data_IF_190919213403
#
_entry.id   IF_190919213403
#
_cell.length_a   1.000
_cell.length_b   1.000
_cell.length_c   1.000
_cell.angle_alpha   90.00
_cell.angle_beta   90.00
_cell.angle_gamma   90.00
#
_symmetry.space_group_name_H-M   'P 1'
#
loop_
_entity.id
_entity.type
_entity.pdbx_description
1 polymer ?
#
# COMPACT_ATOMS: atom_id res chain seq x y z
N UNK A 1 6.63 -7.37 5.91
CA UNK A 1 6.11 -6.55 5.01
C UNK A 1 5.05 -6.91 4.59
N UNK A 2 4.38 -5.27 4.74
CA UNK A 2 2.64 -5.13 4.40
C UNK A 2 2.56 -4.39 2.99
N UNK A 3 1.53 -5.05 2.34
CA UNK A 3 1.28 -4.48 0.62
C UNK A 3 -0.14 -4.37 0.52
N UNK A 4 -0.91 -3.52 -0.36
CA UNK A 4 -1.98 -3.13 -0.67
C UNK A 4 -2.25 -2.82 -2.74
N UNK A 5 -3.13 -3.53 -3.05
CA UNK A 5 -2.98 -3.29 -4.17
C UNK A 5 -3.93 -1.64 -4.65
N UNK A 6 -4.13 -0.69 -3.56
CA UNK A 6 -4.88 0.72 -3.72
C UNK A 6 -3.58 1.31 -2.80
N UNK A 7 -3.59 2.12 -3.94
CA UNK A 7 -2.91 3.83 -3.00
C UNK A 7 -3.56 4.42 -2.40
N UNK A 8 -4.86 4.60 -2.53
CA UNK A 8 -5.87 5.35 -1.38
C UNK A 8 -5.82 4.47 -0.08
N UNK A 9 -5.44 2.86 0.20
CA UNK A 9 -5.40 2.62 1.41
C UNK A 9 -4.09 2.21 1.58
N UNK A 10 -3.26 2.76 1.02
CA UNK A 10 -1.63 2.61 1.54
C UNK A 10 -1.51 4.45 2.14
N UNK A 11 -2.43 5.73 1.40
CA UNK A 11 -2.23 6.48 2.07
C UNK A 11 -2.61 6.59 3.23
N UNK A 12 -3.27 6.02 4.18
CA UNK A 12 -3.53 5.84 5.05
C UNK A 12 -2.54 5.46 6.34
N UNK A 13 -1.43 5.41 5.78
CA UNK A 13 -0.33 4.74 6.48
C UNK A 13 0.76 5.89 6.01
N UNK A 14 0.72 6.82 5.63
CA UNK A 14 1.12 7.86 4.99
C UNK A 14 1.47 9.34 5.54
N UNK A 15 2.60 9.83 6.54
CA UNK A 15 2.52 10.51 7.26
C UNK A 15 3.40 12.20 6.20
N UNK A 16 2.48 13.28 6.00
CA UNK A 16 3.26 13.97 5.47
C UNK A 16 4.51 14.51 6.12
N UNK A 17 5.50 15.17 5.30
CA UNK A 17 6.89 15.65 5.59
C UNK A 17 6.84 16.76 5.81
N UNK A 18 7.22 17.35 7.34
CA UNK A 18 7.23 18.24 8.08
C UNK A 18 8.37 18.84 8.95
N UNK A 19 9.52 18.46 7.95
CA UNK A 19 10.92 19.39 8.53
C UNK A 19 11.32 20.55 8.32
N UNK A 20 11.05 20.87 7.37
CA UNK A 20 10.86 22.74 7.33
C UNK A 20 10.00 23.68 6.15
N UNK A 21 10.10 24.95 6.21
CA UNK A 21 9.08 25.31 5.33
C UNK A 21 9.91 25.21 3.62
N UNK A 22 9.27 24.42 2.59
CA UNK A 22 9.95 24.34 1.73
C UNK A 22 9.01 23.81 0.68
N UNK A 23 9.52 23.73 -0.33
CA UNK A 23 8.92 22.98 -1.69
C UNK A 23 7.91 21.64 -1.50
N UNK A 24 8.74 21.11 -0.63
CA UNK A 24 8.26 19.68 -0.08
C UNK A 24 7.89 19.56 1.23
N UNK A 25 7.15 20.63 1.44
CA UNK A 25 6.75 20.66 3.25
C UNK A 25 5.18 19.99 2.48
N UNK A 26 5.13 18.85 3.40
CA UNK A 26 3.26 18.64 2.92
C UNK A 26 3.04 17.46 1.87
N UNK A 27 4.38 17.11 1.68
CA UNK A 27 4.49 15.79 0.19
C UNK A 27 4.04 14.88 1.39
N UNK A 28 3.56 13.56 1.00
CA UNK A 28 3.40 12.53 1.30
C UNK A 28 4.64 11.30 0.17
N UNK A 29 4.39 10.61 0.77
CA UNK A 29 5.66 9.88 0.19
C UNK A 29 4.85 8.67 0.22
N UNK A 30 4.84 7.33 -1.30
CA UNK A 30 4.19 6.24 -1.29
C UNK A 30 5.49 5.27 -2.39
N UNK A 31 5.74 3.94 -1.79
CA UNK A 31 6.25 3.17 -2.79
C UNK A 31 5.58 2.35 -3.00
N UNK A 32 6.21 2.28 -4.49
CA UNK A 32 5.32 1.05 -5.67
C UNK A 32 6.49 0.02 -5.51
N UNK A 33 6.58 -1.04 -5.12
CA UNK A 33 7.52 -2.09 -4.83
C UNK A 33 7.03 -3.54 -5.93
N UNK A 34 7.90 -3.71 -6.36
CA UNK A 34 7.61 -5.19 -7.30
C UNK A 34 8.18 -6.18 -6.25
N UNK A 35 6.98 -7.65 -5.87
CA UNK A 35 6.69 -7.97 -4.40
C UNK A 35 6.10 -9.18 -5.27
N UNK A 36 7.51 -10.31 -4.71
CA UNK A 36 7.39 -11.69 -5.34
C UNK A 36 6.70 -12.48 -4.17
N UNK A 37 5.20 -13.19 -4.84
CA UNK A 37 4.51 -13.81 -3.50
C UNK A 37 4.86 -15.08 -3.72
N UNK A 38 5.50 -15.87 -4.50
CA UNK A 38 5.54 -17.82 -4.62
C UNK A 38 4.14 -17.99 -4.47
N UNK A 39 4.28 -19.09 -3.93
CA UNK A 39 3.38 -19.80 -3.30
C UNK A 39 2.17 -19.40 -2.67
N UNK A 40 1.09 -18.89 -2.62
CA UNK A 40 -0.05 -18.15 -1.84
C UNK A 40 -0.54 -18.77 -1.27
N UNK A 41 -0.85 -18.52 0.17
CA UNK A 41 -1.78 -18.48 0.93
C UNK A 41 -2.81 -17.72 1.53
N UNK A 42 -3.77 -17.70 0.87
CA UNK A 42 -5.05 -16.74 0.98
C UNK A 42 -6.18 -17.12 1.91
N UNK A 43 -7.10 -15.98 2.14
CA UNK A 43 -7.50 -15.82 2.96
C UNK A 43 -8.88 -15.03 2.99
N UNK A 44 -10.33 -15.09 2.63
CA UNK A 44 -10.97 -14.37 2.49
C UNK A 44 -11.95 -13.93 4.17
N UNK A 45 -11.13 -14.69 4.89
CA UNK A 45 -12.48 -14.36 6.41
C UNK A 45 -11.55 -13.08 6.49
N UNK A 46 -12.58 -12.73 7.54
CA UNK A 46 -12.21 -11.05 8.55
C UNK A 46 -11.09 -11.41 9.82
N UNK A 47 -11.02 -12.60 10.28
CA UNK A 47 -10.15 -12.46 10.82
C UNK A 47 -9.24 -14.33 11.03
N UNK A 48 -8.48 -13.60 10.18
CA UNK A 48 -7.78 -15.47 9.25
C UNK A 48 -7.11 -15.95 10.69
N UNK A 49 -6.74 -17.36 10.93
CA UNK A 49 -6.22 -17.80 11.94
C UNK A 49 -4.80 -17.72 11.57
N UNK A 50 -3.93 -16.52 12.26
CA UNK A 50 -3.08 -16.07 12.31
C UNK A 50 -1.63 -17.20 13.09
N UNK A 51 -2.70 -18.46 13.79
CA UNK A 51 -1.11 -19.24 14.01
C UNK A 51 -0.58 -20.53 12.34
N UNK A 52 -1.96 -20.40 11.88
CA UNK A 52 -1.74 -20.57 10.57
C UNK A 52 -1.36 -20.70 9.55
N UNK A 53 -1.35 -19.09 9.49
CA UNK A 53 -0.36 -18.73 8.58
C UNK A 53 0.82 -18.37 8.92
N UNK A 54 1.36 -18.50 9.98
CA UNK A 54 2.56 -17.88 10.53
C UNK A 54 3.40 -19.45 10.33
N UNK A 55 2.59 -20.41 10.85
CA UNK A 55 3.10 -21.91 10.58
C UNK A 55 3.15 -22.31 9.07
N UNK A 56 2.59 -21.59 7.76
CA UNK A 56 3.03 -21.88 6.94
C UNK A 56 3.82 -21.22 6.14
N UNK A 57 4.08 -19.95 6.52
CA UNK A 57 4.76 -19.05 5.87
C UNK A 57 6.47 -19.69 6.72
N UNK A 58 6.42 -20.09 8.44
CA UNK A 58 7.59 -20.88 8.41
C UNK A 58 8.18 -22.29 7.72
N UNK A 59 7.44 -22.66 7.39
CA UNK A 59 7.76 -24.21 7.36
C UNK A 59 7.64 -24.23 5.53
N UNK A 60 7.66 -23.01 5.28
CA UNK A 60 7.78 -23.25 3.41
C UNK A 60 6.62 -23.46 2.30
N UNK A 61 5.64 -24.17 3.34
CA UNK A 61 4.73 -24.42 2.65
C UNK A 61 3.46 -23.28 2.03
N UNK A 62 3.83 -21.99 2.34
CA UNK A 62 3.43 -20.74 1.70
C UNK A 62 4.90 -19.31 1.53
N UNK A 63 5.25 -19.09 0.40
CA UNK A 63 5.73 -18.07 0.62
C UNK A 63 5.32 -16.36 1.19
N UNK A 64 3.91 -16.46 0.94
CA UNK A 64 3.42 -15.00 1.29
C UNK A 64 1.90 -15.31 1.90
N UNK A 65 0.93 -14.27 2.50
CA UNK A 65 0.17 -14.51 2.71
C UNK A 65 -0.81 -13.04 2.25
N UNK A 66 -2.20 -13.51 1.36
CA UNK A 66 -3.06 -12.56 0.84
C UNK A 66 -4.24 -12.65 1.57
N UNK A 67 -4.99 -11.76 2.13
CA UNK A 67 -5.99 -11.04 3.09
C UNK A 67 -7.12 -10.40 1.07
N UNK A 68 -7.80 -11.43 1.35
CA UNK A 68 -8.38 -11.25 -0.11
C UNK A 68 -9.86 -10.62 0.25
N UNK A 69 -9.91 -9.06 0.76
CA UNK A 69 -11.56 -8.48 1.28
C UNK A 69 -11.84 -8.20 0.29
N UNK A 70 -12.21 -8.51 -0.92
CA UNK A 70 -13.08 -8.28 -2.27
C UNK A 70 -14.52 -8.04 -1.59
N UNK A 71 -14.75 -9.25 -1.60
CA UNK A 71 -15.97 -9.74 -0.71
C UNK A 71 -16.88 -8.64 0.17
N UNK A 72 -15.83 -8.03 0.93
CA UNK A 72 -16.01 -6.89 2.04
C UNK A 72 -16.11 -5.82 1.99
N UNK A 73 -15.79 -5.22 0.17
CA UNK A 73 -16.00 -3.73 -0.02
C UNK A 73 -14.47 -3.14 0.23
N UNK A 74 -13.48 -4.38 0.29
CA UNK A 74 -12.02 -3.45 0.40
C UNK A 74 -10.92 -4.03 -0.58
N UNK A 75 -9.85 -4.02 -0.37
CA UNK A 75 -8.70 -3.98 -1.27
C UNK A 75 -7.96 -5.68 -0.89
N UNK A 76 -7.17 -6.03 -1.94
CA UNK A 76 -6.45 -7.34 -1.70
C UNK A 76 -5.09 -6.01 -1.02
N UNK A 77 -4.45 -7.13 0.10
CA UNK A 77 -3.53 -6.95 1.06
C UNK A 77 -2.84 -8.24 0.92
N UNK A 78 -1.30 -7.70 1.33
CA UNK A 78 -0.39 -8.92 0.90
C UNK A 78 0.32 -8.67 1.86
N UNK A 79 1.26 -10.19 2.34
CA UNK A 79 2.24 -9.93 3.28
C UNK A 79 3.18 -11.32 3.51
N UNK A 80 4.87 -10.54 3.23
CA UNK A 80 5.84 -11.47 3.01
C UNK A 80 6.33 -10.79 3.92
N UNK A 81 7.61 -12.06 4.25
CA UNK A 81 8.07 -12.41 5.63
C UNK A 81 9.56 -11.71 5.21
N UNK A 82 10.17 -12.60 3.98
CA UNK A 82 11.32 -12.10 3.19
C UNK A 82 11.42 -10.97 2.70
N UNK A 83 12.56 -10.07 3.41
CA UNK A 83 12.93 -8.72 2.81
C UNK A 83 13.13 -8.93 1.39
N UNK A 84 13.95 -10.01 1.27
CA UNK A 84 14.76 -10.13 -0.67
C UNK A 84 13.38 -10.23 -1.22
N UNK A 85 11.84 -10.54 -0.97
CA UNK A 85 10.83 -10.82 -1.76
C UNK A 85 10.08 -9.26 -2.44
N UNK A 86 10.44 -7.98 -1.90
CA UNK A 86 10.52 -7.06 -2.09
C UNK A 86 11.59 -5.79 -2.80
N UNK A 87 11.07 -5.82 -3.57
CA UNK A 87 12.23 -4.47 -4.39
C UNK A 87 11.30 -3.12 -4.70
N UNK A 88 11.71 -2.11 -3.81
CA UNK A 88 10.89 -0.39 -4.13
C UNK A 88 11.94 -0.40 -5.54
N UNK A 89 10.92 -0.45 -6.68
CA UNK A 89 10.89 0.12 -7.64
C UNK A 89 10.75 1.56 -8.10
N UNK A 90 9.82 2.02 -6.99
CA UNK A 90 9.70 3.47 -7.48
C UNK A 90 9.07 4.03 -6.09
N UNK A 91 9.68 5.40 -5.56
CA UNK A 91 9.58 6.49 -4.93
C UNK A 91 8.17 7.96 -5.04
N UNK A 92 6.91 7.82 -4.99
CA UNK A 92 6.04 8.13 -5.56
C UNK A 92 6.22 9.64 -4.64
N UNK A 93 6.31 10.66 -4.95
CA UNK A 93 5.62 12.32 -4.27
C UNK A 93 4.43 12.51 -4.75
N UNK A 94 3.71 12.66 -3.91
CA UNK A 94 2.41 13.27 -3.75
C UNK A 94 1.51 14.33 -3.27
N UNK A 95 0.48 14.97 -3.04
CA UNK A 95 0.18 15.82 -2.20
C UNK A 95 -1.66 15.04 -2.29
N UNK A 96 -2.64 15.17 -1.13
CA UNK A 96 -3.81 14.91 -1.54
C UNK A 96 -4.50 16.05 -1.77
N UNK A 97 -5.55 15.60 -3.01
CA UNK A 97 -6.40 16.62 -3.07
C UNK A 97 -7.16 16.82 -2.37
N UNK A 98 -7.82 18.07 -1.94
CA UNK A 98 -9.05 18.68 -0.79
C UNK A 98 -10.07 18.58 -2.18
N UNK A 99 -10.87 18.22 -1.39
CA UNK A 99 -12.37 18.50 -2.64
C UNK A 99 -12.43 20.00 -3.00
N UNK A 100 -12.48 20.85 -2.36
CA UNK A 100 -12.41 22.08 -2.45
C UNK A 100 -11.25 22.40 -3.47
N UNK A 101 -9.74 22.36 -3.50
CA UNK A 101 -8.79 22.61 -3.84
C UNK A 101 -8.99 22.24 -5.66
N UNK A 102 -9.64 20.98 -5.84
CA UNK A 102 -8.99 20.16 -6.96
C UNK A 102 -9.86 21.30 -8.37
N UNK A 103 -11.22 22.15 -8.34
CA UNK A 103 -11.63 23.02 -9.30
C UNK A 103 -10.39 23.95 -9.63
N UNK A 104 -10.27 24.73 -8.76
CA UNK A 104 -8.89 25.88 -8.71
C UNK A 104 -7.76 25.58 -9.79
N UNK A 105 -6.93 24.42 -8.98
CA UNK A 105 -5.55 23.62 -9.86
C UNK A 105 -5.89 23.36 -10.97
N UNK A 106 -7.22 22.75 -11.93
CA UNK A 106 -7.73 22.12 -13.09
C UNK A 106 -7.96 23.27 -14.12
N UNK A 107 -8.47 24.72 -13.56
CA UNK A 107 -8.92 25.83 -14.42
C UNK A 107 -7.55 26.42 -14.37
N UNK A 108 -6.58 26.99 -13.66
CA UNK A 108 -5.13 27.66 -13.86
C UNK A 108 -4.55 26.65 -14.39
N UNK A 109 -4.26 25.23 -14.56
CA UNK A 109 -3.43 24.33 -15.74
C UNK A 109 -3.86 24.13 -16.86
N UNK A 110 -4.98 23.80 -16.78
CA UNK A 110 -5.44 23.16 -18.21
C UNK A 110 -6.91 23.90 -19.22
N UNK A 111 -7.28 25.24 -18.22
CA UNK A 111 -8.86 25.81 -18.63
C UNK A 111 -7.97 26.98 -19.47
N UNK A 112 -7.49 26.90 -20.14
CA UNK A 112 -7.16 28.44 -21.66
C UNK A 112 -7.16 27.36 -22.69
#
# INVERSE_FOLDING_TARGET
LYFTECASKADLYATPFIERPGPTDGLLCLLLCRVTLGRVMSSDTLRPDVSKIQEALRCGSAHSFLGDRRLQNSYREFVVTDTAQAYPEWLIWYRRLDHGRWKTWWTNTFGQ
#
